data_IF_756771136411
#
_entry.id   IF_756771136411
#
_cell.length_a   1.000
_cell.length_b   1.000
_cell.length_c   1.000
_cell.angle_alpha   90.00
_cell.angle_beta   90.00
_cell.angle_gamma   90.00
#
_symmetry.space_group_name_H-M   'P 1'
#
loop_
_entity.id
_entity.type
_entity.pdbx_description
1 polymer ?
#
# COMPACT_ATOMS: atom_id res chain seq x y z
N UNK A 1 -2.00 -18.14 25.01
CA UNK A 1 -0.65 -18.14 26.04
C UNK A 1 0.06 -19.16 24.95
N UNK A 2 -0.34 -20.32 25.35
CA UNK A 2 0.52 -21.38 24.69
C UNK A 2 0.86 -21.67 23.43
N UNK A 3 -0.33 -21.27 22.40
CA UNK A 3 0.13 -21.58 21.29
C UNK A 3 0.83 -20.49 20.55
N UNK A 4 1.02 -19.22 21.41
CA UNK A 4 2.00 -18.55 21.22
C UNK A 4 3.60 -18.77 20.69
N UNK A 5 3.97 -19.26 22.10
CA UNK A 5 5.69 -19.49 22.46
C UNK A 5 5.46 -20.99 21.49
N UNK A 6 5.25 -22.03 21.26
CA UNK A 6 5.19 -22.70 20.74
C UNK A 6 5.10 -22.20 18.83
N UNK A 7 4.47 -21.22 18.59
CA UNK A 7 4.90 -20.74 17.15
C UNK A 7 5.88 -19.91 17.09
N UNK A 8 6.43 -19.58 18.04
CA UNK A 8 8.18 -19.23 18.22
C UNK A 8 9.19 -20.26 18.06
N UNK A 9 8.78 -20.89 19.09
CA UNK A 9 10.01 -22.05 18.93
C UNK A 9 10.01 -22.85 17.32
N UNK A 10 8.83 -22.89 16.71
CA UNK A 10 8.98 -23.70 15.45
C UNK A 10 9.12 -22.64 14.39
N UNK A 11 9.00 -21.69 14.28
CA UNK A 11 9.59 -20.34 13.17
C UNK A 11 10.73 -20.75 13.48
N UNK A 12 11.74 -20.60 14.88
CA UNK A 12 13.17 -20.11 14.57
C UNK A 12 13.38 -21.77 14.24
N UNK A 13 13.31 -23.37 14.56
CA UNK A 13 13.94 -24.13 13.98
C UNK A 13 13.67 -24.00 12.58
N UNK A 14 12.10 -24.02 12.03
CA UNK A 14 12.28 -23.48 10.34
C UNK A 14 12.95 -22.54 9.68
N UNK A 15 13.09 -21.60 10.40
CA UNK A 15 14.06 -20.87 9.49
C UNK A 15 15.36 -21.35 9.10
N UNK A 16 15.72 -21.74 10.17
CA UNK A 16 16.92 -22.87 10.25
C UNK A 16 17.43 -23.67 9.15
N UNK A 17 16.19 -24.60 9.28
CA UNK A 17 15.81 -25.64 8.53
C UNK A 17 16.21 -24.93 6.95
N UNK A 18 15.20 -23.99 6.27
CA UNK A 18 15.02 -23.24 5.64
C UNK A 18 16.06 -22.86 4.54
N UNK A 19 16.82 -22.21 5.79
CA UNK A 19 18.45 -21.39 5.57
C UNK A 19 19.18 -22.52 4.83
N UNK A 20 19.67 -23.87 5.14
CA UNK A 20 20.31 -24.91 4.70
C UNK A 20 19.66 -25.44 3.50
N UNK A 21 18.90 -25.38 3.25
CA UNK A 21 17.90 -26.07 1.73
C UNK A 21 17.76 -25.68 0.84
N UNK A 22 17.68 -24.26 0.97
CA UNK A 22 17.31 -23.25 -0.01
C UNK A 22 18.35 -22.25 -0.48
N UNK A 23 18.72 -22.13 -1.79
CA UNK A 23 19.04 -21.07 -2.40
C UNK A 23 19.39 -19.24 -1.58
N UNK A 24 20.29 -18.43 -2.08
CA UNK A 24 20.48 -17.50 -1.39
C UNK A 24 18.59 -16.50 -1.92
N UNK A 25 18.52 -16.39 -3.01
CA UNK A 25 17.37 -15.96 -4.01
C UNK A 25 16.47 -16.33 -2.92
N UNK A 26 16.32 -17.26 -2.03
CA UNK A 26 14.96 -17.87 -1.23
C UNK A 26 15.16 -17.37 0.07
N UNK A 27 15.96 -16.79 0.36
CA UNK A 27 16.29 -17.23 2.07
C UNK A 27 15.23 -15.91 2.68
N UNK A 28 14.72 -14.54 1.46
CA UNK A 28 13.63 -14.06 2.67
C UNK A 28 12.13 -14.80 2.88
N UNK A 29 12.62 -15.79 2.15
CA UNK A 29 11.06 -16.51 2.29
C UNK A 29 11.07 -17.45 3.54
N UNK A 30 12.40 -17.57 4.24
CA UNK A 30 12.76 -18.45 5.93
C UNK A 30 11.33 -17.95 6.75
N UNK A 31 10.94 -16.57 6.89
CA UNK A 31 10.15 -15.78 7.66
C UNK A 31 8.45 -16.38 7.47
N UNK A 32 7.99 -16.87 6.33
CA UNK A 32 7.17 -17.02 6.04
C UNK A 32 6.59 -18.65 5.96
N UNK A 33 7.98 -19.86 5.65
CA UNK A 33 7.97 -21.10 5.61
C UNK A 33 7.65 -21.91 7.00
N UNK A 34 7.25 -23.16 7.27
CA UNK A 34 6.04 -23.41 6.52
C UNK A 34 4.40 -22.89 6.21
N UNK A 35 4.42 -21.69 7.13
CA UNK A 35 3.03 -21.36 7.70
C UNK A 35 2.17 -20.89 5.88
N UNK A 36 3.10 -20.62 5.18
CA UNK A 36 2.05 -20.05 3.90
C UNK A 36 2.48 -20.61 2.72
N UNK A 37 1.48 -20.77 1.70
CA UNK A 37 1.57 -21.47 0.37
C UNK A 37 1.32 -20.10 -0.28
N UNK A 38 1.64 -20.30 -1.50
CA UNK A 38 1.42 -18.90 -2.55
C UNK A 38 0.98 -19.66 -4.01
N UNK A 39 0.16 -19.66 -4.68
CA UNK A 39 -0.30 -20.00 -6.18
C UNK A 39 -0.38 -19.47 -7.09
N UNK A 40 0.46 -19.22 -8.08
CA UNK A 40 1.22 -18.11 -8.81
C UNK A 40 0.05 -18.83 -10.75
N UNK A 41 0.12 -17.37 -11.46
CA UNK A 41 -0.44 -18.04 -12.62
C UNK A 41 0.81 -18.25 -13.43
N UNK A 42 0.95 -18.16 -15.00
CA UNK A 42 1.56 -18.86 -16.17
C UNK A 42 2.19 -17.15 -15.83
N UNK A 43 1.55 -16.41 -15.83
CA UNK A 43 2.64 -15.25 -15.57
C UNK A 43 3.51 -15.09 -14.48
N UNK A 44 3.16 -15.60 -13.77
CA UNK A 44 4.27 -15.87 -12.72
C UNK A 44 3.16 -14.57 -11.04
N UNK A 45 2.44 -14.30 -11.35
CA UNK A 45 1.98 -13.30 -10.43
C UNK A 45 1.28 -13.84 -9.25
N UNK A 46 1.10 -13.61 -8.16
CA UNK A 46 -0.08 -14.37 -7.37
C UNK A 46 -1.56 -14.37 -8.02
N UNK A 47 -2.10 -15.85 -7.71
CA UNK A 47 -3.43 -15.73 -7.66
C UNK A 47 -4.15 -15.96 -6.51
N UNK A 48 -3.30 -16.83 -5.88
CA UNK A 48 -4.07 -17.33 -4.38
C UNK A 48 -2.79 -17.37 -3.30
N UNK A 49 -3.01 -16.80 -1.70
CA UNK A 49 -2.61 -17.08 -0.81
C UNK A 49 -3.06 -17.75 0.19
N UNK A 50 -2.40 -19.32 0.71
CA UNK A 50 -2.87 -19.46 1.76
C UNK A 50 -1.81 -19.82 3.34
N UNK A 51 -2.86 -19.35 4.74
CA UNK A 51 -2.05 -19.16 5.48
C UNK A 51 -2.45 -20.69 6.00
N UNK A 52 -1.94 -21.13 6.50
CA UNK A 52 -1.76 -22.56 7.35
C UNK A 52 -3.16 -23.53 6.95
N UNK A 53 -2.85 -23.99 5.43
CA UNK A 53 -4.15 -24.25 4.73
C UNK A 53 -5.47 -23.36 4.30
N UNK A 54 -5.50 -22.49 5.25
CA UNK A 54 -6.65 -21.52 4.99
C UNK A 54 -6.19 -20.56 4.11
N UNK A 55 -7.06 -20.21 3.03
CA UNK A 55 -7.14 -19.43 1.76
C UNK A 55 -7.46 -17.91 2.88
N UNK A 56 -6.46 -17.12 2.31
CA UNK A 56 -6.53 -15.81 2.72
C UNK A 56 -6.70 -14.46 1.73
N UNK A 57 -5.81 -14.85 0.40
CA UNK A 57 -6.32 -14.00 -0.30
C UNK A 57 -6.62 -14.84 -1.84
N UNK A 58 -7.40 -13.98 -2.17
CA UNK A 58 -7.72 -14.50 -3.92
C UNK A 58 -7.68 -13.12 -4.71
N UNK A 59 -6.99 -13.26 -6.10
CA UNK A 59 -6.95 -12.69 -6.59
C UNK A 59 -7.48 -12.56 -8.03
N UNK A 60 -7.77 -14.05 -7.99
CA UNK A 60 -8.78 -14.05 -9.58
C UNK A 60 -10.19 -13.59 -9.66
N UNK A 61 -10.60 -13.15 -8.39
CA UNK A 61 -11.72 -12.14 -8.26
C UNK A 61 -11.36 -11.03 -8.73
N UNK A 62 -12.30 -10.29 -9.69
CA UNK A 62 -12.05 -9.12 -10.26
C UNK A 62 -11.99 -8.20 -9.43
N UNK A 63 -11.59 -7.03 -8.91
CA UNK A 63 -12.26 -5.51 -8.17
C UNK A 63 -13.20 -4.92 -9.37
N UNK A 64 -13.77 -4.71 -8.42
CA UNK A 64 -14.70 -3.76 -9.22
C UNK A 64 -14.61 -1.98 -8.56
N UNK A 65 -14.43 -1.32 -9.31
CA UNK A 65 -15.08 -0.27 -8.88
C UNK A 65 -16.25 0.34 -8.53
N UNK A 66 -16.68 1.58 -8.04
CA UNK A 66 -17.96 1.74 -7.77
C UNK A 66 -18.17 3.20 -9.06
N UNK A 67 -16.81 3.57 -8.57
CA UNK A 67 -16.94 5.38 -9.78
C UNK A 67 -15.80 5.32 -10.81
N UNK A 68 -15.92 6.32 -11.64
CA UNK A 68 -14.43 6.45 -12.15
C UNK A 68 -13.75 7.51 -11.77
N UNK A 69 -14.15 8.14 -10.49
CA UNK A 69 -14.00 8.83 -9.70
C UNK A 69 -13.43 8.35 -8.43
N UNK A 70 -11.77 9.02 -7.90
CA UNK A 70 -11.42 8.18 -6.47
C UNK A 70 -10.70 9.26 -5.99
N UNK A 71 -10.81 9.46 -4.59
CA UNK A 71 -9.97 10.16 -3.36
C UNK A 71 -8.88 9.14 -2.62
N UNK A 72 -7.49 9.63 -3.09
CA UNK A 72 -6.65 9.02 -2.13
C UNK A 72 -6.25 9.79 -1.37
N UNK A 73 -6.35 9.59 0.47
CA UNK A 73 -5.99 9.46 1.28
C UNK A 73 -5.45 9.49 2.03
N UNK A 74 -4.36 10.35 2.27
CA UNK A 74 -3.09 9.72 2.99
C UNK A 74 -3.41 10.67 4.53
N UNK A 75 -1.87 11.28 5.28
CA UNK A 75 -2.02 11.01 6.64
C UNK A 75 -1.49 12.47 6.98
N UNK A 76 -1.27 13.46 6.13
CA UNK A 76 -0.82 14.73 6.53
C UNK A 76 -1.58 15.88 6.86
N UNK A 77 -1.66 16.63 7.47
CA UNK A 77 -2.30 17.74 8.43
C UNK A 77 -3.04 18.19 7.55
N UNK A 78 -2.78 18.00 6.24
CA UNK A 78 -3.83 19.15 5.24
C UNK A 78 -5.26 18.37 4.96
N UNK A 79 -5.08 17.35 5.62
CA UNK A 79 -6.49 16.99 5.63
C UNK A 79 -7.63 17.50 6.30
N UNK A 80 -6.80 18.37 7.42
CA UNK A 80 -8.12 18.89 8.10
C UNK A 80 -8.25 20.67 7.62
N UNK A 81 -8.15 20.80 6.15
CA UNK A 81 -8.75 21.44 5.58
C UNK A 81 -9.54 21.39 4.50
N UNK A 82 -9.70 20.04 3.98
CA UNK A 82 -10.77 19.50 3.34
C UNK A 82 -12.14 19.74 4.13
N UNK A 83 -12.91 20.03 3.54
CA UNK A 83 -14.34 20.03 4.14
C UNK A 83 -15.10 18.57 4.24
N UNK A 84 -15.57 18.04 5.23
CA UNK A 84 -15.92 16.84 5.52
C UNK A 84 -16.76 16.65 4.39
N UNK A 85 -17.50 17.68 3.93
CA UNK A 85 -18.56 16.64 2.87
C UNK A 85 -17.76 16.12 1.62
N UNK A 86 -16.37 16.34 1.13
CA UNK A 86 -15.61 16.06 0.05
C UNK A 86 -14.93 14.45 0.47
N UNK A 87 -15.20 14.35 1.74
CA UNK A 87 -15.19 12.76 2.23
C UNK A 87 -16.67 11.56 2.63
N UNK A 88 -17.62 12.32 1.84
CA UNK A 88 -18.84 11.47 1.76
C UNK A 88 -19.13 11.58 0.38
N UNK A 89 -19.06 12.54 0.26
CA UNK A 89 -19.39 12.16 -1.84
C UNK A 89 -19.46 11.17 -2.71
N UNK A 90 -21.06 11.09 -2.40
CA UNK A 90 -21.20 9.21 -3.32
C UNK A 90 -20.72 9.32 -4.57
N UNK A 91 -19.98 9.74 -5.42
CA UNK A 91 -19.98 10.01 -6.66
C UNK A 91 -18.34 9.44 -6.71
N UNK A 92 -17.15 9.39 -5.46
CA UNK A 92 -16.11 8.76 -5.30
C UNK A 92 -16.15 7.50 -4.98
N UNK A 93 -15.03 6.69 -5.11
CA UNK A 93 -14.57 5.59 -4.70
C UNK A 93 -13.27 6.41 -3.32
N UNK A 94 -13.32 5.76 -2.61
CA UNK A 94 -11.86 6.14 -1.07
C UNK A 94 -11.05 5.19 -1.17
N UNK A 95 -9.94 5.26 -1.29
CA UNK A 95 -8.81 4.60 -1.13
C UNK A 95 -7.60 5.58 0.23
N UNK A 96 -7.79 4.33 0.92
CA UNK A 96 -6.70 4.92 2.38
C UNK A 96 -5.59 4.52 2.73
N UNK A 97 -4.30 4.84 3.34
CA UNK A 97 -3.56 4.62 3.55
C UNK A 97 -2.79 5.05 4.55
N UNK A 98 -2.15 3.58 5.50
CA UNK A 98 -1.92 3.96 6.58
C UNK A 98 -2.76 4.48 7.99
N UNK A 99 -2.72 5.15 8.39
CA UNK A 99 -3.71 5.94 9.15
C UNK A 99 -4.77 6.76 9.11
N UNK A 100 -4.96 6.81 7.69
CA UNK A 100 -6.25 7.40 7.07
C UNK A 100 -7.41 6.82 7.62
N UNK A 101 -7.55 5.71 7.87
CA UNK A 101 -9.25 5.00 8.94
C UNK A 101 -9.40 5.83 9.74
N UNK A 102 -8.36 6.70 10.54
CA UNK A 102 -8.63 7.74 11.73
C UNK A 102 -10.08 8.83 11.05
N UNK A 103 -10.22 9.07 9.76
CA UNK A 103 -11.35 9.60 9.72
C UNK A 103 -12.50 8.69 9.09
N UNK A 104 -13.37 9.15 10.32
CA UNK A 104 -14.60 8.17 10.81
C UNK A 104 -15.71 8.04 9.90
N UNK A 105 -15.68 9.13 8.73
CA UNK A 105 -17.09 9.19 7.60
C UNK A 105 -16.54 8.92 6.49
N UNK A 106 -15.47 8.12 6.69
CA UNK A 106 -14.87 7.64 5.16
C UNK A 106 -15.62 6.60 4.99
N UNK A 107 -16.31 5.97 3.73
CA UNK A 107 -15.95 4.24 3.55
C UNK A 107 -14.96 4.10 2.65
N UNK A 108 -13.74 3.39 2.79
CA UNK A 108 -13.06 2.91 1.69
C UNK A 108 -13.14 1.59 1.36
N UNK A 109 -13.34 2.07 -0.03
CA UNK A 109 -13.54 0.91 -0.88
C UNK A 109 -12.22 0.09 -1.10
N UNK A 110 -11.09 0.25 -1.26
CA UNK A 110 -9.60 0.06 -1.16
C UNK A 110 -8.55 0.74 0.30
N UNK A 111 -7.86 -0.06 0.62
CA UNK A 111 -6.91 0.14 1.45
C UNK A 111 -5.38 -0.05 1.42
N UNK A 112 -4.35 1.03 1.52
CA UNK A 112 -2.92 -0.08 1.61
C UNK A 112 -2.53 0.31 2.48
N UNK A 113 -1.73 -0.77 3.21
CA UNK A 113 -0.56 -0.22 4.57
C UNK A 113 0.83 -1.45 3.76
N UNK A 114 1.97 -0.88 3.64
CA UNK A 114 3.05 -1.74 3.11
C UNK A 114 3.94 -1.87 4.47
N UNK A 115 3.94 -0.66 5.05
CA UNK A 115 4.75 -0.21 6.29
C UNK A 115 4.68 -1.03 7.68
N UNK A 116 5.46 -1.80 7.56
CA UNK A 116 5.61 -2.59 9.01
C UNK A 116 5.58 -2.03 9.94
N UNK A 117 6.26 -1.13 9.99
CA UNK A 117 6.65 0.00 11.82
C UNK A 117 5.13 0.37 12.16
N UNK A 118 4.25 1.29 11.22
CA UNK A 118 3.32 1.18 11.10
C UNK A 118 2.05 0.11 11.32
N UNK A 119 2.28 -0.85 11.15
CA UNK A 119 1.77 -1.98 11.89
C UNK A 119 1.73 -2.50 12.98
N UNK A 120 3.45 -2.49 13.50
CA UNK A 120 4.16 -2.72 14.63
C UNK A 120 3.50 -1.53 15.66
N UNK A 121 3.26 -0.41 15.32
CA UNK A 121 3.01 0.40 16.14
C UNK A 121 1.49 0.99 16.62
N UNK A 122 1.27 1.06 15.37
CA UNK A 122 -0.71 1.58 15.47
C UNK A 122 -1.28 0.34 14.88
N UNK A 123 -1.58 -0.77 15.41
CA UNK A 123 -2.17 -2.07 15.23
C UNK A 123 -3.62 -1.55 15.42
N UNK A 124 -3.87 -0.91 16.60
CA UNK A 124 -5.30 0.09 16.77
C UNK A 124 -5.71 0.39 15.08
N UNK A 125 -5.25 0.92 14.95
CA UNK A 125 -5.61 1.71 13.66
C UNK A 125 -5.94 0.47 12.46
N UNK A 126 -4.87 -0.39 12.50
CA UNK A 126 -4.87 -1.54 11.23
C UNK A 126 -6.19 -2.70 11.95
N UNK A 127 -6.39 -2.91 13.09
CA UNK A 127 -7.79 -3.16 13.63
C UNK A 127 -8.88 -2.61 13.15
N UNK A 128 -9.14 -1.57 12.87
CA UNK A 128 -9.81 -0.95 12.38
C UNK A 128 -10.14 -0.71 10.73
N UNK A 129 -9.04 -1.05 10.24
CA UNK A 129 -8.86 -1.53 8.64
C UNK A 129 -9.41 -2.56 8.64
N UNK A 130 -8.86 -3.85 9.33
CA UNK A 130 -9.53 -5.15 9.09
C UNK A 130 -10.69 -5.45 9.17
N UNK A 131 -11.43 -4.72 10.29
CA UNK A 131 -12.77 -4.70 10.49
C UNK A 131 -14.03 -4.23 9.24
N UNK A 132 -13.30 -3.94 8.26
CA UNK A 132 -13.88 -2.56 7.19
C UNK A 132 -14.26 -4.27 5.91
N UNK A 133 -15.31 -3.61 5.15
CA UNK A 133 -15.23 -4.80 4.06
C UNK A 133 -14.23 -4.57 2.80
N UNK A 134 -13.47 -3.68 3.20
CA UNK A 134 -12.33 -3.01 2.28
C UNK A 134 -11.84 -4.22 1.42
N UNK A 135 -11.04 -3.83 0.35
CA UNK A 135 -10.23 -4.75 -0.45
C UNK A 135 -8.49 -3.64 0.11
N UNK A 136 -8.12 -4.91 0.83
CA UNK A 136 -6.68 -4.50 2.01
C UNK A 136 -5.68 -5.13 0.69
N UNK A 137 -5.11 -4.31 0.59
CA UNK A 137 -3.67 -4.14 0.15
C UNK A 137 -2.27 -4.29 0.72
N UNK A 138 -1.87 -5.16 0.69
CA UNK A 138 -0.28 -5.05 1.90
C UNK A 138 0.39 -5.86 1.32
N UNK A 139 1.77 -6.24 1.54
CA UNK A 139 3.06 -6.83 1.63
C UNK A 139 3.04 -7.90 2.18
N UNK A 140 3.61 -9.04 2.26
CA UNK A 140 3.90 -10.65 2.79
C UNK A 140 4.55 -10.43 4.47
N UNK A 141 5.32 -9.35 4.12
CA UNK A 141 5.60 -8.79 5.61
C UNK A 141 4.69 -8.35 6.84
N UNK A 142 4.14 -7.25 5.74
CA UNK A 142 2.51 -6.56 6.69
C UNK A 142 1.99 -7.75 7.21
N UNK A 143 1.44 -8.69 6.23
CA UNK A 143 0.25 -9.63 6.44
C UNK A 143 0.83 -10.72 7.43
N UNK A 144 1.74 -10.72 7.45
CA UNK A 144 2.53 -12.14 8.23
C UNK A 144 2.94 -11.31 10.19
N UNK A 145 2.74 -10.35 10.25
CA UNK A 145 3.13 -9.34 11.37
C UNK A 145 1.33 -8.99 11.85
N UNK A 146 0.22 -8.76 10.74
CA UNK A 146 -1.31 -8.62 11.63
C UNK A 146 -1.42 -10.09 11.43
N UNK A 147 -1.20 -11.54 10.65
CA UNK A 147 -2.16 -13.24 11.36
C UNK A 147 -1.21 -13.42 12.51
N UNK A 148 -0.42 -12.66 12.93
CA UNK A 148 0.10 -13.08 14.44
C UNK A 148 -0.60 -12.28 15.53
N UNK A 149 -0.90 -11.38 15.28
CA UNK A 149 -1.73 -10.96 16.51
C UNK A 149 -3.42 -10.86 16.41
N UNK A 150 -3.70 -11.24 15.43
CA UNK A 150 -5.51 -11.39 15.02
C UNK A 150 -5.65 -12.35 14.42
N UNK A 151 -6.86 -13.36 14.53
CA UNK A 151 -7.40 -14.42 14.12
C UNK A 151 -8.27 -14.45 12.92
N UNK A 152 -7.93 -14.86 12.15
CA UNK A 152 -8.59 -15.42 10.43
C UNK A 152 -10.72 -14.88 10.58
N UNK A 153 -10.69 -15.43 11.70
CA UNK A 153 -12.43 -15.11 11.58
C UNK A 153 -12.91 -13.65 12.15
N UNK A 154 -11.53 -13.04 12.46
CA UNK A 154 -11.84 -11.69 12.87
C UNK A 154 -11.72 -10.87 11.75
N UNK A 155 -11.27 -10.87 10.76
CA UNK A 155 -11.12 -9.94 9.59
C UNK A 155 -12.09 -10.50 8.29
N UNK A 156 -12.66 -8.98 8.41
CA UNK A 156 -13.83 -8.91 7.29
C UNK A 156 -13.49 -8.31 5.95
N UNK A 157 -12.16 -7.16 5.67
CA UNK A 157 -11.29 -7.18 4.88
C UNK A 157 -11.00 -8.28 3.79
N UNK A 158 -11.06 -7.77 2.41
CA UNK A 158 -10.52 -8.73 1.68
C UNK A 158 -8.90 -8.35 1.33
N UNK A 159 -8.05 -9.23 1.54
CA UNK A 159 -6.89 -8.95 1.40
C UNK A 159 -6.13 -9.49 -0.18
N UNK A 160 -5.35 -8.12 -0.66
CA UNK A 160 -4.72 -8.01 -1.83
C UNK A 160 -3.01 -7.99 -1.46
N UNK A 161 -2.10 -8.85 -2.20
CA UNK A 161 -1.15 -8.94 -1.89
C UNK A 161 -0.49 -9.03 -2.53
N UNK A 162 0.71 -7.40 -2.48
CA UNK A 162 1.43 -6.87 -3.32
C UNK A 162 2.70 -7.17 -3.09
N UNK A 163 3.84 -7.32 -4.23
CA UNK A 163 5.39 -7.26 -3.96
C UNK A 163 5.87 -5.92 -4.38
N UNK A 164 6.96 -6.01 -3.69
CA UNK A 164 7.64 -4.34 -3.93
C UNK A 164 9.19 -5.01 -4.69
N UNK A 165 9.44 -4.03 -5.75
CA UNK A 165 10.60 -3.53 -5.78
C UNK A 165 11.10 -2.86 -5.42
N UNK A 166 12.58 -3.33 -4.83
CA UNK A 166 13.28 -1.97 -4.38
C UNK A 166 14.81 -2.36 -4.77
N UNK A 167 15.51 -1.36 -4.89
CA UNK A 167 16.56 -1.48 -5.94
C UNK A 167 17.21 -2.43 -7.02
N UNK A 168 16.07 -2.85 -7.88
CA UNK A 168 15.89 -3.32 -8.74
C UNK A 168 15.85 -4.90 -8.81
N UNK A 169 15.29 -5.16 -7.33
CA UNK A 169 15.02 -6.40 -7.14
C UNK A 169 13.48 -6.50 -6.47
N UNK A 170 13.22 -7.73 -6.75
CA UNK A 170 11.81 -7.76 -6.04
C UNK A 170 12.10 -9.40 -5.16
N UNK A 171 12.16 -9.33 -4.30
CA UNK A 171 11.63 -10.81 -3.59
C UNK A 171 10.29 -11.16 -3.40
N UNK A 172 10.45 -12.28 -4.56
CA UNK A 172 8.95 -12.46 -4.88
C UNK A 172 8.14 -13.66 -3.36
N UNK A 173 7.30 -13.15 -2.98
CA UNK A 173 6.89 -14.27 -2.01
C UNK A 173 6.25 -15.86 -1.76
N UNK A 174 6.75 -16.07 -1.30
CA UNK A 174 7.13 -17.49 -1.58
C UNK A 174 7.72 -18.26 -2.92
N UNK A 175 8.41 -17.19 -3.76
CA UNK A 175 9.50 -17.60 -4.66
C UNK A 175 10.72 -16.95 -4.68
N UNK A 176 11.23 -16.84 -5.64
CA UNK A 176 12.67 -16.64 -6.03
C UNK A 176 12.99 -15.03 -6.26
N UNK A 177 14.11 -14.60 -5.75
CA UNK A 177 14.36 -13.24 -5.89
C UNK A 177 13.97 -13.12 -7.78
N UNK A 178 13.49 -12.19 -8.39
CA UNK A 178 13.75 -11.67 -9.41
C UNK A 178 14.40 -10.64 -9.77
N UNK A 179 15.29 -10.11 -10.94
CA UNK A 179 15.85 -8.85 -10.89
C UNK A 179 14.84 -7.58 -11.87
N UNK A 180 14.20 -6.76 -11.40
CA UNK A 180 13.29 -5.68 -12.33
C UNK A 180 14.41 -4.68 -12.53
N UNK A 181 14.05 -4.65 -13.76
CA UNK A 181 14.37 -3.41 -14.62
C UNK A 181 13.91 -3.12 -15.61
N UNK A 182 14.28 -1.74 -16.78
CA UNK A 182 13.65 -1.33 -17.64
C UNK A 182 12.58 -1.94 -18.98
N UNK A 183 13.51 -3.22 -19.18
CA UNK A 183 12.69 -4.30 -20.18
C UNK A 183 11.26 -4.73 -19.55
N UNK A 184 10.92 -4.93 -18.11
CA UNK A 184 9.53 -5.38 -17.58
C UNK A 184 8.49 -4.51 -18.02
N UNK A 185 8.12 -4.94 -19.51
CA UNK A 185 7.02 -4.14 -20.13
C UNK A 185 5.82 -3.56 -19.01
N UNK A 186 5.69 -4.21 -17.78
CA UNK A 186 4.91 -3.53 -17.05
C UNK A 186 5.09 -2.40 -15.97
N UNK A 187 6.15 -1.94 -16.35
CA UNK A 187 6.74 -0.89 -15.70
C UNK A 187 6.65 -0.09 -16.55
N UNK A 188 6.70 1.46 -16.10
CA UNK A 188 6.71 2.45 -16.81
C UNK A 188 8.45 3.48 -16.10
N UNK A 189 9.14 3.79 -16.73
CA UNK A 189 10.20 4.54 -16.44
C UNK A 189 10.79 5.51 -16.77
N UNK A 190 11.18 6.91 -15.62
CA UNK A 190 11.13 8.30 -15.82
C UNK A 190 12.29 8.34 -15.07
N UNK A 191 13.47 8.94 -15.07
CA UNK A 191 15.08 9.03 -14.47
C UNK A 191 15.23 8.43 -13.63
N UNK A 192 15.09 7.33 -13.96
CA UNK A 192 15.58 5.91 -13.28
C UNK A 192 14.58 5.45 -11.85
N UNK A 193 13.34 6.68 -12.08
CA UNK A 193 12.38 5.90 -11.07
C UNK A 193 11.16 4.93 -11.76
N UNK A 194 10.80 4.05 -11.78
CA UNK A 194 9.75 2.80 -11.73
C UNK A 194 8.10 3.21 -11.57
N UNK A 195 7.44 3.13 -12.41
CA UNK A 195 5.94 3.19 -11.70
C UNK A 195 5.37 2.16 -12.84
N UNK A 196 4.57 0.92 -11.85
CA UNK A 196 4.22 -0.46 -12.06
C UNK A 196 2.91 0.07 -13.08
N UNK A 197 2.65 -0.37 -14.11
CA UNK A 197 1.32 -0.55 -15.08
C UNK A 197 0.78 -1.52 -14.73
N UNK A 198 0.78 -2.61 -14.07
CA UNK A 198 0.11 -3.71 -13.57
C UNK A 198 0.61 -4.55 -11.91
N UNK A 199 -0.47 -3.43 -11.21
CA UNK A 199 -0.45 -3.40 -9.47
C UNK A 199 0.24 -5.54 -9.09
N UNK A 200 -0.24 -6.42 -9.85
CA UNK A 200 0.37 -7.59 -9.61
C UNK A 200 1.51 -8.43 -9.83
N UNK A 201 2.22 -7.80 -10.66
CA UNK A 201 3.26 -7.72 -11.11
C UNK A 201 4.27 -7.61 -10.07
N UNK A 202 4.56 -6.36 -9.34
CA UNK A 202 5.35 -5.68 -8.54
C UNK A 202 4.79 -3.99 -8.69
N UNK A 203 4.83 -3.34 -7.01
CA UNK A 203 4.73 -2.21 -7.25
C UNK A 203 6.40 -1.25 -6.94
N UNK A 204 6.27 -0.36 -7.07
CA UNK A 204 7.37 0.30 -6.37
C UNK A 204 7.27 1.28 -5.07
N UNK A 205 8.01 1.50 -3.80
CA UNK A 205 7.12 2.34 -2.77
C UNK A 205 8.06 3.45 -2.83
N UNK A 206 9.25 3.74 -3.02
CA UNK A 206 9.92 5.20 -2.56
C UNK A 206 9.92 5.98 -1.64
N UNK A 207 9.84 5.14 -0.51
CA UNK A 207 9.60 5.27 1.30
C UNK A 207 8.45 6.05 1.18
N UNK A 208 6.92 6.18 0.57
CA UNK A 208 6.08 6.08 0.41
C UNK A 208 4.54 5.50 0.30
N UNK A 209 4.13 5.23 1.38
CA UNK A 209 2.79 4.34 0.70
C UNK A 209 2.18 5.22 0.00
N UNK A 210 1.71 6.44 -0.29
CA UNK A 210 0.73 7.17 -1.13
C UNK A 210 1.09 7.14 -2.53
N UNK A 211 2.94 7.00 -2.86
CA UNK A 211 3.15 6.24 -3.95
C UNK A 211 2.81 5.03 -4.84
N UNK A 212 2.39 3.84 -3.71
CA UNK A 212 2.31 2.48 -4.24
C UNK A 212 0.61 2.77 -4.25
N UNK A 213 0.06 3.79 -3.61
CA UNK A 213 -1.59 3.33 -4.29
C UNK A 213 -1.95 4.22 -4.62
N UNK A 214 -1.00 4.81 -5.79
CA UNK A 214 -1.15 5.91 -7.18
C UNK A 214 -0.81 4.19 -7.86
N UNK A 215 0.34 3.61 -7.92
CA UNK A 215 0.03 2.61 -8.70
C UNK A 215 -0.92 1.22 -8.67
N UNK A 216 -1.55 0.75 -7.79
CA UNK A 216 -2.33 0.20 -7.25
C UNK A 216 -4.06 0.70 -7.61
N UNK A 217 -4.03 2.16 -7.77
CA UNK A 217 -5.30 3.18 -8.24
C UNK A 217 -4.82 2.51 -10.13
N UNK A 218 -3.56 3.07 -10.31
CA UNK A 218 -3.10 2.73 -12.12
C UNK A 218 -4.07 1.43 -12.36
N UNK A 219 -3.78 0.03 -11.52
CA UNK A 219 -3.91 -0.91 -11.79
C UNK A 219 -5.31 -0.94 -12.25
N UNK A 220 -6.61 -0.14 -11.13
CA UNK A 220 -8.07 -0.43 -10.81
C UNK A 220 -7.84 0.60 -11.93
N UNK A 221 -7.85 1.17 -13.11
CA UNK A 221 -8.24 2.10 -13.96
C UNK A 221 -9.01 3.24 -13.56
N UNK A 222 -9.11 3.76 -12.31
CA UNK A 222 -9.19 5.13 -12.08
C UNK A 222 -9.08 6.18 -13.10
N UNK A 223 -9.92 6.96 -13.56
CA UNK A 223 -9.58 8.15 -14.12
C UNK A 223 -9.56 9.50 -13.90
N UNK A 224 -9.48 9.14 -12.70
CA UNK A 224 -9.64 10.73 -11.99
C UNK A 224 -9.32 10.53 -10.49
N UNK A 225 -8.18 10.75 -10.27
CA UNK A 225 -7.56 10.48 -9.12
C UNK A 225 -7.48 12.22 -7.96
N UNK A 226 -7.90 12.02 -6.93
CA UNK A 226 -7.97 13.54 -6.19
C UNK A 226 -6.84 13.00 -4.75
N UNK A 227 -5.70 13.73 -4.58
CA UNK A 227 -4.91 12.96 -3.53
C UNK A 227 -5.31 14.41 -2.07
N UNK A 228 -5.39 13.85 -1.43
CA UNK A 228 -5.41 14.50 -0.02
C UNK A 228 -4.19 14.28 1.32
N UNK A 229 -3.74 14.85 1.74
CA UNK A 229 -2.65 14.89 2.63
C UNK A 229 -1.61 14.50 2.20
N UNK A 230 -0.74 14.56 1.07
CA UNK A 230 -0.01 14.30 0.57
C UNK A 230 1.19 15.59 0.69
N UNK A 231 1.30 15.75 2.52
CA UNK A 231 2.27 17.44 2.41
C UNK A 231 3.58 17.54 2.14
N UNK A 232 4.65 16.69 2.25
CA UNK A 232 5.83 16.63 2.13
C UNK A 232 6.87 18.01 2.44
N UNK A 233 6.02 18.65 3.09
CA UNK A 233 6.45 19.96 3.48
C UNK A 233 6.70 20.41 5.20
N UNK A 234 6.02 19.47 6.19
CA UNK A 234 5.75 19.48 7.65
C UNK A 234 6.37 18.52 8.41
N UNK A 235 7.41 17.47 8.36
CA UNK A 235 7.75 16.49 8.71
C UNK A 235 7.54 16.34 10.05
N UNK A 236 7.51 17.66 11.00
CA UNK A 236 7.52 18.15 12.38
C UNK A 236 6.58 17.84 13.04
N UNK A 237 5.47 18.13 12.34
CA UNK A 237 4.06 18.24 12.39
C UNK A 237 3.27 16.89 12.54
N UNK A 238 2.76 16.71 13.79
CA UNK A 238 1.84 15.01 13.74
C UNK A 238 1.03 15.04 12.61
N UNK A 239 0.95 13.96 12.23
CA UNK A 239 -0.62 13.37 10.89
C UNK A 239 -1.36 13.72 11.64
N UNK A 240 -2.41 13.61 10.90
CA UNK A 240 -3.82 14.38 11.13
C UNK A 240 -4.56 13.97 12.73
N UNK A 241 -4.25 12.26 12.76
CA UNK A 241 -4.66 11.54 13.86
C UNK A 241 -3.96 11.30 14.82
N UNK A 242 -2.56 12.05 15.46
CA UNK A 242 -1.60 12.32 15.93
C UNK A 242 -1.41 13.74 17.09
N UNK A 243 -1.05 13.20 17.98
CA UNK A 243 -0.89 15.16 18.36
C UNK A 243 0.64 15.00 18.77
N UNK A 244 1.12 16.07 19.37
CA UNK A 244 2.44 16.41 19.15
C UNK A 244 3.01 15.53 20.60
N UNK A 245 2.52 15.55 21.68
CA UNK A 245 3.21 14.26 22.29
C UNK A 245 3.53 12.78 22.04
N UNK A 246 2.48 12.45 21.01
CA UNK A 246 2.11 10.81 20.73
C UNK A 246 2.09 11.05 19.45
N UNK A 247 3.51 11.47 18.15
CA UNK A 247 4.20 11.38 17.13
C UNK A 247 4.91 10.33 16.57
N UNK A 248 4.96 9.10 15.83
CA UNK A 248 5.88 8.60 14.93
C UNK A 248 6.40 9.15 14.41
N UNK A 249 7.96 8.69 14.59
CA UNK A 249 9.02 9.21 13.83
C UNK A 249 8.84 8.90 12.48
N UNK A 250 9.32 9.76 11.27
CA UNK A 250 9.31 9.54 9.58
C UNK A 250 10.62 9.92 8.97
N UNK A 251 10.74 9.09 8.09
CA UNK A 251 12.10 9.44 7.27
C UNK A 251 11.75 9.60 6.27
N UNK A 252 10.51 10.53 5.67
CA UNK A 252 10.29 11.14 4.15
C UNK A 252 11.10 12.23 4.43
N UNK A 253 11.63 13.18 5.44
CA UNK A 253 12.60 14.07 5.52
C UNK A 253 13.74 13.72 4.37
N UNK A 254 14.22 12.27 4.97
CA UNK A 254 15.77 12.01 4.61
C UNK A 254 15.35 11.73 3.07
N UNK A 255 14.41 10.80 2.27
CA UNK A 255 13.94 10.81 1.20
C UNK A 255 13.41 11.74 0.17
N UNK A 256 13.05 12.63 0.79
CA UNK A 256 12.50 13.52 -0.11
C UNK A 256 12.49 14.27 -1.21
N UNK A 257 13.99 13.80 -1.84
CA UNK A 257 14.09 14.04 -3.41
C UNK A 257 13.47 13.02 -3.64
N UNK A 258 14.02 11.92 -3.21
CA UNK A 258 13.69 10.54 -4.21
C UNK A 258 12.12 10.15 -4.39
N UNK A 259 11.57 10.93 -2.69
CA UNK A 259 9.65 10.96 -2.86
C UNK A 259 9.79 11.82 -4.23
N UNK A 260 9.97 13.19 -4.35
CA UNK A 260 9.59 13.67 -5.53
C UNK A 260 9.83 13.12 -6.75
N UNK A 261 10.82 13.04 -6.77
CA UNK A 261 11.47 12.18 -8.77
C UNK A 261 10.30 11.12 -8.98
N UNK A 262 10.14 10.42 -7.77
CA UNK A 262 9.50 9.02 -7.99
C UNK A 262 7.75 9.50 -8.55
N UNK A 263 7.21 10.71 -7.59
CA UNK A 263 5.87 11.45 -8.12
C UNK A 263 5.81 12.29 -9.66
N UNK A 264 6.96 12.44 -9.96
CA UNK A 264 7.14 13.74 -11.14
C UNK A 264 7.18 11.81 -12.27
N UNK A 265 7.56 10.52 -11.71
CA UNK A 265 7.26 9.57 -12.87
C UNK A 265 5.98 9.25 -12.64
N UNK A 266 5.30 9.20 -11.99
CA UNK A 266 3.69 8.83 -11.94
C UNK A 266 3.17 10.08 -12.70
N UNK A 267 3.59 11.54 -12.58
CA UNK A 267 2.92 12.43 -13.21
C UNK A 267 3.01 12.32 -14.87
N UNK A 268 3.95 12.06 -15.59
CA UNK A 268 4.36 11.85 -16.57
C UNK A 268 3.93 10.48 -17.06
N UNK A 269 3.82 9.45 -16.59
CA UNK A 269 2.91 7.76 -16.47
C UNK A 269 1.31 8.54 -16.92
N UNK A 270 1.15 9.12 -16.18
CA UNK A 270 -0.68 9.15 -15.91
C UNK A 270 -1.01 10.63 -16.80
N UNK A 271 0.18 11.33 -17.02
CA UNK A 271 -0.21 12.10 -18.85
C UNK A 271 -0.63 11.45 -19.48
N UNK A 272 0.21 10.37 -20.02
CA UNK A 272 0.29 9.41 -21.03
C UNK A 272 -0.35 8.74 -21.42
N UNK A 273 -1.24 8.69 -20.10
CA UNK A 273 -2.75 7.82 -19.91
C UNK A 273 -4.00 8.59 -20.02
N UNK A 274 -4.18 9.82 -19.92
CA UNK A 274 -4.97 10.83 -19.68
C UNK A 274 -5.72 10.44 -18.72
N UNK A 275 -4.68 10.12 -17.67
CA UNK A 275 -5.39 10.03 -16.08
C UNK A 275 -5.54 11.18 -15.79
N UNK A 276 -6.78 11.98 -15.13
CA UNK A 276 -6.90 13.05 -14.57
C UNK A 276 -6.13 13.14 -12.87
N UNK A 277 -5.14 14.04 -12.46
CA UNK A 277 -4.32 13.81 -11.10
C UNK A 277 -4.46 15.07 -10.55
N UNK A 278 -4.98 14.71 -9.12
CA UNK A 278 -5.01 16.52 -9.08
C UNK A 278 -4.62 16.39 -7.37
N UNK A 279 -3.59 17.34 -6.49
CA UNK A 279 -3.27 17.08 -4.92
C UNK A 279 -4.38 18.63 -4.06
N UNK A 280 -4.85 18.09 -3.40
CA UNK A 280 -6.24 19.04 -2.87
C UNK A 280 -4.89 19.62 -1.88
N UNK A 281 -3.85 18.83 -1.26
CA UNK A 281 -2.79 19.83 -0.61
C UNK A 281 -2.09 21.07 -1.06
N UNK A 282 -2.69 22.36 -0.87
CA UNK A 282 -2.08 23.48 -1.67
C UNK A 282 -1.08 24.21 -1.89
N UNK A 283 -0.15 23.34 -0.15
CA UNK A 283 1.43 24.08 -0.20
C UNK A 283 2.09 22.53 0.15
N UNK A 284 1.89 21.70 -1.09
CA UNK A 284 2.24 20.30 -0.59
C UNK A 284 3.30 20.41 -1.58
N UNK A 285 4.91 19.93 -1.09
CA UNK A 285 6.16 19.91 -2.14
C UNK A 285 6.00 19.47 -2.77
N UNK A 286 5.17 18.38 -3.17
CA UNK A 286 4.64 17.14 -4.33
C UNK A 286 4.18 18.36 -5.45
N UNK A 287 5.12 19.09 -6.71
CA UNK A 287 4.11 19.78 -7.95
C UNK A 287 3.70 19.46 -8.96
N UNK A 288 4.43 17.81 -9.56
CA UNK A 288 4.18 17.28 -10.26
C UNK A 288 2.63 16.92 -10.58
N UNK A 289 2.34 17.09 -9.93
CA UNK A 289 0.17 17.15 -10.53
C UNK A 289 -0.26 18.61 -9.70
N UNK A 290 -1.50 19.26 -10.67
CA UNK A 290 -2.36 20.35 -10.62
C UNK A 290 -2.68 20.27 -9.15
N UNK A 291 -2.71 21.98 -8.68
CA UNK A 291 -3.03 21.75 -7.06
C UNK A 291 -4.52 21.86 -7.78
N UNK A 292 -5.75 21.53 -6.97
CA UNK A 292 -6.96 21.93 -6.48
C UNK A 292 -7.29 22.42 -5.25
N UNK A 293 -8.11 23.19 -5.17
CA UNK A 293 -8.85 23.82 -3.89
C UNK A 293 -10.35 23.19 -4.26
N UNK A 294 -11.10 22.78 -2.86
CA UNK A 294 -12.74 21.98 -3.06
C UNK A 294 -13.11 23.12 -2.23
N UNK A 295 -13.76 24.15 -3.09
CA UNK A 295 -14.61 25.27 -3.11
C UNK A 295 -16.01 24.75 -3.03
N UNK A 296 -16.59 24.12 -4.17
CA UNK A 296 -17.66 24.24 -4.55
C UNK A 296 -17.67 22.29 -4.82
N UNK A 297 -18.76 21.92 -5.32
CA UNK A 297 -19.32 21.04 -5.82
C UNK A 297 -18.90 20.28 -7.22
N UNK A 298 -18.96 21.54 -7.71
CA UNK A 298 -18.75 21.69 -9.39
C UNK A 298 -17.63 20.83 -9.74
N UNK A 299 -16.61 20.57 -9.07
CA UNK A 299 -14.85 20.25 -8.83
C UNK A 299 -14.69 18.68 -8.87
N UNK A 300 -15.99 18.02 -8.40
CA UNK A 300 -15.95 16.63 -8.47
C UNK A 300 -16.80 15.86 -9.14
#
# INVERSE_FOLDING_TARGET
MCGLIFNHFVRNLTKYTYKLLKPSTYKHNRRYWPFYRVVRNASGQIDQVFFRNTLIADHTLNLKNKHSKCMLIATGPSIKKIPDKFFKYEKLDYIGVNGAIALNEVTFQHYVIIDHDFVQNRFDLVERVLDTACNFFTTARCLDYILRKVKIEQIRCQFKIIEITSNCKNELFMGNTIHVDEKVKSNYFYNGFGFSTHMYDTVFDYYTVAYTALQIMSGLNYQHIYIAGVDMNNFDLPRFYETLDAKQPTLLNQHTQSIIAAFETAAYFFESQKVSVYNLSPHSLIKSFNKLTLEQDTIL
#
